data_IF_391040109538
#
_entry.id   IF_391040109538
#
_cell.length_a   1.000
_cell.length_b   1.000
_cell.length_c   1.000
_cell.angle_alpha   90.00
_cell.angle_beta   90.00
_cell.angle_gamma   90.00
#
_symmetry.space_group_name_H-M   'P 1'
#
loop_
_entity.id
_entity.type
_entity.pdbx_description
1 polymer ?
#
# COMPACT_ATOMS: atom_id res chain seq x y z
N UNK A 1 -1.28 -1.40 19.30
CA UNK A 1 -0.22 -2.92 18.26
C UNK A 1 0.31 -2.45 17.27
N UNK A 2 1.74 -3.19 17.00
CA UNK A 2 2.32 -2.79 16.35
C UNK A 2 1.92 -2.99 15.03
N UNK A 3 2.63 -2.35 13.57
CA UNK A 3 2.29 -3.15 12.39
C UNK A 3 2.82 -4.54 12.43
N UNK A 4 3.48 -5.57 12.84
CA UNK A 4 4.12 -6.42 12.81
C UNK A 4 3.12 -6.94 13.70
N UNK A 5 2.43 -6.86 14.93
CA UNK A 5 1.18 -7.83 15.56
C UNK A 5 0.35 -7.88 14.91
N UNK A 6 -0.37 -6.27 13.89
CA UNK A 6 -1.22 -6.85 12.84
C UNK A 6 -1.60 -7.24 11.91
N UNK A 7 -0.68 -7.21 11.48
CA UNK A 7 -0.30 -8.25 10.12
C UNK A 7 0.20 -10.14 10.42
N UNK A 8 0.77 -9.67 11.69
CA UNK A 8 0.60 -11.06 11.75
C UNK A 8 -0.56 -11.67 12.28
N UNK A 9 -1.68 -11.04 12.32
CA UNK A 9 -3.30 -11.37 12.71
C UNK A 9 -4.15 -11.46 12.02
N UNK A 10 -3.82 -10.70 10.70
CA UNK A 10 -4.51 -10.47 9.93
C UNK A 10 -3.72 -11.87 8.35
N UNK A 11 -2.53 -12.15 8.61
CA UNK A 11 -1.85 -13.12 7.60
C UNK A 11 -2.82 -13.83 6.84
N UNK A 12 -4.00 -14.82 7.74
CA UNK A 12 -4.60 -15.75 6.92
C UNK A 12 -6.16 -15.33 6.80
N UNK A 13 -6.32 -14.05 6.77
CA UNK A 13 -7.44 -13.40 6.01
C UNK A 13 -7.27 -12.37 5.23
N UNK A 14 -6.11 -12.29 4.72
CA UNK A 14 -5.80 -10.92 3.73
C UNK A 14 -6.56 -11.04 2.24
N UNK A 15 -7.30 -11.97 2.33
CA UNK A 15 -8.24 -11.53 0.91
C UNK A 15 -9.34 -10.78 1.16
N UNK A 16 -9.68 -10.30 2.22
CA UNK A 16 -11.09 -9.08 2.69
C UNK A 16 -10.26 -7.70 2.08
N UNK A 17 -8.79 -7.43 2.01
CA UNK A 17 -8.07 -6.49 1.40
C UNK A 17 -8.54 -6.41 0.15
N UNK A 18 -8.79 -7.32 -0.59
CA UNK A 18 -9.43 -7.45 -2.23
C UNK A 18 -10.45 -7.59 -2.39
N UNK A 19 -11.75 -7.39 -1.47
CA UNK A 19 -12.38 -7.29 -1.59
C UNK A 19 -13.33 -6.51 -2.97
N UNK A 20 -12.73 -5.50 -3.31
CA UNK A 20 -13.39 -4.96 -4.45
C UNK A 20 -12.19 -5.16 -6.01
N UNK A 21 -11.55 -6.08 -5.59
CA UNK A 21 -10.39 -6.27 -6.50
C UNK A 21 -9.40 -5.14 -6.91
N UNK A 22 -9.09 -4.26 -5.97
CA UNK A 22 -8.05 -3.45 -6.15
C UNK A 22 -6.54 -3.87 -5.90
N UNK A 23 -6.23 -4.91 -5.27
CA UNK A 23 -5.37 -5.66 -5.21
C UNK A 23 -4.68 -6.10 -6.39
N UNK A 24 -5.72 -7.26 -7.28
CA UNK A 24 -5.83 -8.13 -8.30
C UNK A 24 -5.76 -7.02 -9.45
N UNK A 25 -6.47 -6.10 -9.47
CA UNK A 25 -6.47 -4.91 -10.84
C UNK A 25 -4.62 -4.58 -10.89
N UNK A 26 -4.58 -4.14 -9.63
CA UNK A 26 -2.75 -3.18 -9.51
C UNK A 26 -2.21 -4.57 -10.12
N UNK A 27 -1.90 -5.50 -8.91
CA UNK A 27 -0.86 -6.76 -9.74
C UNK A 27 -0.94 -6.91 -11.21
N UNK A 28 -2.24 -7.20 -11.92
CA UNK A 28 -2.05 -7.62 -13.23
C UNK A 28 -1.61 -5.88 -14.33
N UNK A 29 -2.19 -4.60 -13.87
CA UNK A 29 -1.34 -3.70 -14.29
C UNK A 29 0.48 -3.43 -13.88
N UNK A 30 0.84 -4.05 -12.86
CA UNK A 30 1.96 -3.99 -12.95
C UNK A 30 3.02 -4.76 -13.35
N UNK A 31 2.36 -6.04 -13.75
CA UNK A 31 2.69 -7.34 -14.43
C UNK A 31 2.99 -6.79 -15.68
N UNK A 32 2.18 -6.04 -16.13
CA UNK A 32 2.04 -6.01 -17.72
C UNK A 32 3.07 -4.64 -17.77
N UNK A 33 2.71 -3.68 -17.01
CA UNK A 33 4.18 -3.12 -17.76
C UNK A 33 5.38 -3.47 -17.09
N UNK A 34 5.74 -4.42 -16.47
CA UNK A 34 7.20 -5.17 -16.31
C UNK A 34 7.24 -6.09 -17.82
N UNK A 35 5.90 -6.08 -17.70
CA UNK A 35 6.23 -7.24 -19.28
C UNK A 35 6.99 -6.43 -20.60
N UNK A 36 6.97 -5.24 -20.18
CA UNK A 36 7.34 -4.72 -21.45
C UNK A 36 8.76 -4.14 -21.36
N UNK A 37 9.32 -4.45 -20.72
CA UNK A 37 10.23 -4.09 -20.17
C UNK A 37 11.33 -5.23 -20.89
N UNK A 38 12.99 -5.06 -20.44
CA UNK A 38 13.47 -6.21 -21.43
C UNK A 38 14.02 -7.31 -19.96
N UNK A 39 13.21 -6.97 -18.61
CA UNK A 39 13.75 -7.98 -17.41
C UNK A 39 12.70 -9.65 -17.63
N UNK A 40 11.69 -9.71 -18.50
CA UNK A 40 11.53 -11.41 -19.04
C UNK A 40 12.56 -11.76 -19.70
N UNK A 41 13.67 -11.59 -20.72
CA UNK A 41 14.56 -11.55 -21.47
C UNK A 41 15.96 -12.15 -20.56
N UNK A 42 15.61 -11.62 -19.38
CA UNK A 42 17.37 -11.29 -18.30
C UNK A 42 17.23 -12.62 -17.45
N UNK A 43 17.97 -13.54 -18.04
CA UNK A 43 18.30 -14.57 -17.08
C UNK A 43 18.65 -14.62 -15.60
N UNK A 44 18.38 -14.96 -14.35
CA UNK A 44 18.75 -14.93 -12.90
C UNK A 44 18.49 -13.08 -12.44
N UNK A 45 17.39 -12.44 -13.10
CA UNK A 45 16.71 -11.31 -12.34
C UNK A 45 16.56 -10.93 -11.09
N UNK A 46 17.84 -10.53 -10.04
CA UNK A 46 17.15 -9.96 -8.77
C UNK A 46 16.21 -9.27 -8.78
N UNK A 47 14.85 -9.76 -8.11
CA UNK A 47 13.73 -9.27 -7.56
C UNK A 47 13.59 -9.10 -5.96
N UNK A 48 13.79 -7.60 -5.78
CA UNK A 48 13.22 -7.88 -3.70
C UNK A 48 11.90 -6.77 -3.90
N UNK A 49 11.10 -7.41 -3.13
CA UNK A 49 9.91 -6.76 -2.75
C UNK A 49 10.26 -6.28 -1.39
N UNK A 50 9.82 -4.54 -1.37
CA UNK A 50 9.85 -4.02 -0.31
C UNK A 50 8.55 -4.66 0.77
N UNK A 51 7.91 -5.14 1.67
CA UNK A 51 6.64 -5.52 2.13
C UNK A 51 6.14 -6.68 1.18
N UNK A 52 7.04 -7.40 1.07
CA UNK A 52 6.37 -8.89 0.31
C UNK A 52 5.31 -9.31 1.15
N UNK A 53 4.36 -9.02 2.11
CA UNK A 53 3.53 -9.50 2.79
C UNK A 53 3.21 -11.02 2.15
N UNK A 54 1.90 -11.87 1.87
CA UNK A 54 1.87 -13.15 1.79
C UNK A 54 2.68 -13.77 0.22
N UNK A 55 3.62 -12.92 -0.09
CA UNK A 55 4.12 -13.02 -1.31
C UNK A 55 2.90 -13.51 -2.79
N UNK A 56 2.13 -13.07 -2.61
CA UNK A 56 1.05 -13.06 -3.64
C UNK A 56 1.50 -12.40 -5.17
N UNK A 57 2.34 -11.54 -4.93
CA UNK A 57 2.80 -10.62 -6.13
C UNK A 57 3.64 -11.09 -6.86
N UNK A 58 4.83 -11.98 -5.97
CA UNK A 58 5.92 -12.32 -6.65
C UNK A 58 5.39 -13.58 -7.21
N UNK A 59 4.60 -14.41 -6.40
CA UNK A 59 3.99 -15.62 -7.40
C UNK A 59 3.40 -15.50 -8.84
N UNK A 60 2.91 -14.32 -8.73
CA UNK A 60 2.36 -13.95 -9.97
C UNK A 60 3.53 -13.81 -11.11
N UNK A 61 4.91 -13.02 -10.27
CA UNK A 61 5.23 -12.80 -11.06
C UNK A 61 6.73 -13.44 -11.72
N UNK A 62 6.75 -14.93 -10.84
CA UNK A 62 7.34 -15.57 -11.20
C UNK A 62 7.03 -16.59 -12.37
N UNK A 63 5.80 -15.97 -12.83
CA UNK A 63 4.93 -16.84 -14.30
C UNK A 63 6.05 -16.25 -14.99
N UNK A 64 6.26 -14.25 -15.23
CA UNK A 64 6.55 -14.21 -15.95
C UNK A 64 8.13 -13.88 -16.17
N UNK A 65 8.96 -13.94 -14.91
CA UNK A 65 10.43 -14.14 -14.51
C UNK A 65 10.81 -15.53 -14.31
N UNK A 66 10.70 -16.41 -15.46
CA UNK A 66 10.85 -17.37 -14.38
C UNK A 66 11.88 -18.31 -14.05
N UNK A 67 13.43 -17.72 -13.80
CA UNK A 67 14.42 -17.81 -13.62
C UNK A 67 15.54 -16.51 -12.33
N UNK A 68 14.27 -16.17 -12.50
CA UNK A 68 14.56 -14.86 -11.43
C UNK A 68 14.86 -14.98 -9.89
N UNK A 69 15.97 -14.22 -9.28
CA UNK A 69 16.01 -15.06 -7.71
C UNK A 69 15.30 -14.07 -6.95
N UNK A 70 14.28 -14.09 -6.04
CA UNK A 70 13.27 -13.18 -5.49
C UNK A 70 13.62 -12.73 -3.85
N UNK A 71 14.23 -12.08 -3.85
CA UNK A 71 13.99 -11.52 -2.22
C UNK A 71 12.81 -10.99 -1.93
N UNK A 72 12.23 -11.42 -0.30
CA UNK A 72 11.20 -10.48 -0.13
C UNK A 72 11.23 -9.97 1.52
N UNK A 73 11.21 -8.83 1.70
CA UNK A 73 11.84 -8.23 3.17
C UNK A 73 9.71 -7.76 3.77
N UNK A 74 10.13 -8.18 4.66
CA UNK A 74 8.45 -8.32 5.78
C UNK A 74 8.81 -8.20 7.04
N UNK A 75 7.88 -7.18 7.36
CA UNK A 75 8.07 -7.01 9.66
C UNK A 75 7.44 -8.58 10.02
N UNK A 76 6.39 -8.94 9.08
CA UNK A 76 5.71 -9.82 9.91
C UNK A 76 6.29 -11.53 9.38
N UNK A 77 6.50 -11.87 9.96
CA UNK A 77 7.10 -14.03 10.40
C UNK A 77 6.00 -14.71 9.73
N UNK A 78 5.06 -14.18 10.04
CA UNK A 78 3.54 -14.90 9.81
C UNK A 78 3.33 -14.37 8.07
N UNK A 79 3.32 -13.32 7.61
CA UNK A 79 3.32 -13.12 5.97
C UNK A 79 4.98 -13.73 5.44
N UNK A 80 5.78 -13.39 5.64
CA UNK A 80 7.09 -13.88 5.35
C UNK A 80 6.58 -15.79 5.15
N UNK A 81 6.02 -16.47 6.01
CA UNK A 81 6.35 -18.23 6.16
C UNK A 81 5.29 -18.29 5.17
N UNK A 82 4.07 -17.96 4.96
CA UNK A 82 3.04 -17.40 3.58
C UNK A 82 3.89 -17.70 1.98
N UNK A 83 4.61 -16.27 2.01
CA UNK A 83 5.40 -16.09 1.22
C UNK A 83 6.17 -17.26 0.70
N UNK A 84 6.83 -18.00 1.68
CA UNK A 84 8.10 -19.41 1.94
C UNK A 84 6.83 -20.62 1.03
N UNK A 85 5.61 -20.21 1.35
CA UNK A 85 4.87 -21.45 0.86
C UNK A 85 4.36 -21.38 -0.40
N UNK A 86 4.22 -20.28 -1.10
CA UNK A 86 3.84 -19.95 -2.62
C UNK A 86 5.14 -20.16 -3.62
N UNK A 87 6.03 -19.61 -3.35
CA UNK A 87 7.25 -19.63 -4.28
C UNK A 87 8.25 -20.05 -3.71
N UNK A 88 9.93 -19.99 -3.66
CA UNK A 88 11.31 -20.38 -3.22
C UNK A 88 11.42 -18.77 -3.67
N UNK A 89 11.91 -18.56 -2.20
CA UNK A 89 12.45 -17.43 -2.17
C UNK A 89 13.21 -17.11 -1.16
N UNK A 90 14.47 -16.21 -1.09
CA UNK A 90 14.89 -15.53 0.24
C UNK A 90 14.05 -14.64 0.84
N UNK A 91 13.65 -14.83 2.54
CA UNK A 91 13.30 -13.85 2.81
C UNK A 91 14.32 -13.09 4.32
N UNK A 92 13.68 -11.57 4.29
CA UNK A 92 14.29 -11.18 5.60
C UNK A 92 13.44 -10.74 6.54
N UNK A 93 13.50 -10.80 7.85
CA UNK A 93 12.53 -10.59 8.80
C UNK A 93 13.25 -8.95 9.02
N UNK A 94 12.65 -7.77 8.29
CA UNK A 94 12.72 -6.57 8.78
C UNK A 94 12.13 -5.49 8.44
N UNK A 95 12.08 -4.47 8.67
CA UNK A 95 11.46 -3.45 8.14
C UNK A 95 12.18 -2.92 6.96
N UNK A 96 11.09 -2.62 5.67
CA UNK A 96 11.84 -1.68 4.37
C UNK A 96 12.54 -0.96 4.41
N UNK A 97 12.25 0.02 6.37
CA UNK A 97 13.44 1.17 6.22
C UNK A 97 14.61 1.15 5.77
N UNK A 98 15.15 -0.22 6.45
CA UNK A 98 16.53 -1.13 6.95
C UNK A 98 16.99 -1.91 5.63
N UNK A 99 16.28 -2.21 4.38
CA UNK A 99 16.61 -2.71 3.48
C UNK A 99 17.84 -2.78 3.09
N UNK A 100 18.55 -1.86 2.81
CA UNK A 100 19.87 -1.83 2.12
C UNK A 100 20.85 -2.06 3.79
N UNK A 101 20.55 -2.28 4.80
CA UNK A 101 21.58 -3.07 5.79
C UNK A 101 21.49 -4.35 5.15
N UNK A 102 20.34 -4.78 4.39
CA UNK A 102 21.14 -6.52 4.56
C UNK A 102 21.70 -7.41 3.13
N UNK A 103 21.15 -5.90 1.95
CA UNK A 103 21.40 -6.56 0.68
C UNK A 103 22.91 -5.14 0.43
N UNK A 104 23.09 -5.44 -0.64
CA UNK A 104 24.64 -4.83 -1.67
C UNK A 104 23.71 -3.39 -2.18
N UNK A 105 24.44 -2.47 -2.09
CA UNK A 105 23.87 -1.61 -2.53
C UNK A 105 24.04 -1.73 -4.20
N UNK A 106 22.92 -1.31 -5.39
CA UNK A 106 22.90 -1.17 -6.71
C UNK A 106 22.82 -2.55 -7.29
N UNK A 107 22.31 -3.63 -6.35
CA UNK A 107 22.40 -4.93 -6.91
C UNK A 107 21.32 -5.75 -7.05
N UNK A 108 20.22 -4.97 -7.15
CA UNK A 108 18.56 -5.49 -7.89
C UNK A 108 18.40 -4.72 -9.12
N UNK A 109 17.81 -6.05 -10.39
CA UNK A 109 17.25 -5.19 -11.46
C UNK A 109 15.71 -4.90 -11.26
N UNK A 110 15.27 -5.59 -10.60
CA UNK A 110 13.70 -4.89 -10.07
C UNK A 110 13.47 -4.56 -8.64
N UNK A 111 12.75 -3.40 -8.12
CA UNK A 111 12.89 -3.42 -6.71
C UNK A 111 11.35 -3.54 -6.27
N UNK A 112 10.62 -3.72 -5.85
CA UNK A 112 9.07 -3.54 -5.76
C UNK A 112 8.48 -2.66 -4.50
N UNK A 113 7.54 -1.72 -4.48
CA UNK A 113 7.36 -1.44 -3.24
C UNK A 113 4.98 -1.20 -3.18
N UNK A 114 5.10 -2.44 -2.92
CA UNK A 114 3.55 -2.29 -3.05
C UNK A 114 2.44 -2.33 -1.88
N UNK A 115 1.70 -1.01 -2.27
CA UNK A 115 0.68 -1.11 -0.57
C UNK A 115 1.25 -0.31 0.37
N UNK A 116 3.05 -0.55 0.74
CA UNK A 116 3.54 -0.16 1.49
C UNK A 116 3.92 1.19 1.98
N UNK A 117 3.87 2.03 1.15
CA UNK A 117 3.94 3.39 1.46
C UNK A 117 3.34 4.03 2.55
N UNK A 118 2.00 3.41 2.68
CA UNK A 118 1.19 4.07 3.67
C UNK A 118 1.78 3.90 5.13
N UNK A 119 2.72 2.75 5.53
CA UNK A 119 3.41 2.60 6.77
C UNK A 119 4.66 2.79 6.92
N UNK A 120 5.10 3.59 5.81
CA UNK A 120 6.71 4.00 5.93
C UNK A 120 6.60 5.56 4.83
N UNK A 121 7.42 6.58 5.22
CA UNK A 121 7.21 7.91 4.46
C UNK A 121 8.01 7.71 3.25
N UNK A 122 6.83 8.03 2.69
CA UNK A 122 7.42 7.85 0.98
C UNK A 122 8.64 8.18 0.79
N UNK A 123 9.46 8.93 0.53
CA UNK A 123 11.29 9.63 0.77
C UNK A 123 11.92 8.59 1.38
N UNK A 124 11.87 7.92 2.93
CA UNK A 124 12.10 7.35 3.06
C UNK A 124 12.47 5.85 2.11
N UNK A 125 10.78 5.48 1.85
CA UNK A 125 11.04 4.35 0.89
C UNK A 125 11.80 4.30 -0.74
N UNK A 126 11.50 5.33 -0.87
CA UNK A 126 12.33 5.76 -2.48
C UNK A 126 13.73 5.63 -1.94
N UNK A 127 14.39 6.02 -0.90
CA UNK A 127 15.21 6.27 -0.69
C UNK A 127 16.14 4.93 -0.81
N UNK A 128 15.61 4.18 -0.23
CA UNK A 128 15.85 2.62 0.02
C UNK A 128 15.71 1.92 -1.64
N UNK A 129 15.09 2.23 -2.42
CA UNK A 129 14.31 1.87 -3.98
C UNK A 129 15.58 2.61 -4.09
N UNK A 130 16.36 3.73 -4.41
CA UNK A 130 17.07 4.36 -4.97
C UNK A 130 18.75 3.67 -4.54
N UNK A 131 19.43 3.20 -3.27
CA UNK A 131 19.81 2.26 -2.73
C UNK A 131 20.25 0.94 -3.52
N UNK A 132 19.44 0.70 -3.77
CA UNK A 132 19.53 -1.09 -3.77
C UNK A 132 18.83 -1.40 -5.37
N UNK A 133 18.22 -0.58 -5.88
CA UNK A 133 17.82 -0.61 -7.46
C UNK A 133 19.48 -0.45 -8.26
N UNK A 134 19.59 -0.93 -9.00
CA UNK A 134 20.84 -0.87 -10.08
C UNK A 134 20.77 0.24 -10.99
N UNK A 135 21.85 0.64 -11.22
CA UNK A 135 22.10 1.51 -12.88
C UNK A 135 21.06 0.47 -13.89
N UNK A 136 20.40 1.40 -14.76
CA UNK A 136 19.31 0.76 -15.42
C UNK A 136 18.42 -0.16 -14.63
N UNK A 137 18.48 0.01 -13.94
CA UNK A 137 17.45 -1.26 -13.25
C UNK A 137 15.82 -0.52 -13.04
N UNK A 138 14.94 -1.34 -12.64
CA UNK A 138 13.34 -0.81 -11.99
C UNK A 138 13.07 -0.41 -11.07
N UNK A 139 11.99 0.10 -10.81
CA UNK A 139 10.96 0.22 -9.23
C UNK A 139 9.83 0.22 -10.22
N UNK A 140 9.27 -0.59 -9.27
CA UNK A 140 7.86 -0.43 -9.37
C UNK A 140 6.75 -0.01 -7.98
N UNK A 141 6.40 0.72 -8.08
CA UNK A 141 4.89 1.43 -7.03
C UNK A 141 3.81 0.83 -7.26
N UNK A 142 3.23 0.30 -6.38
CA UNK A 142 1.73 0.53 -6.20
C UNK A 142 1.20 0.94 -5.23
N UNK A 143 0.68 2.64 -5.45
CA UNK A 143 0.12 3.09 -4.37
C UNK A 143 -0.83 3.76 -3.91
N UNK A 144 -1.94 4.14 -3.32
CA UNK A 144 -3.16 4.97 -2.97
C UNK A 144 -2.33 6.10 -2.55
N UNK A 145 -2.94 7.39 -3.65
CA UNK A 145 -3.04 9.21 -2.45
C UNK A 145 -3.59 9.54 -2.16
N UNK A 146 -3.75 10.44 -1.55
CA UNK A 146 -4.39 11.12 -0.98
C UNK A 146 -6.09 11.41 -1.81
N UNK A 147 -6.07 11.56 -2.32
CA UNK A 147 -7.00 12.18 -3.46
C UNK A 147 -8.23 10.54 -3.79
N UNK A 148 -7.82 9.96 -3.04
CA UNK A 148 -8.37 8.23 -3.19
C UNK A 148 -10.02 8.38 -2.41
N UNK A 149 -11.17 8.01 -2.65
CA UNK A 149 -12.00 7.98 -1.93
C UNK A 149 -12.38 9.55 -2.05
N UNK A 150 -12.67 10.38 -3.17
CA UNK A 150 -13.03 11.55 -3.09
C UNK A 150 -14.75 12.19 -2.43
N UNK A 151 -15.36 10.86 -2.59
CA UNK A 151 -16.69 11.83 -1.98
C UNK A 151 -16.70 11.35 -0.84
N UNK A 152 -16.10 10.44 -0.01
CA UNK A 152 -15.63 10.33 1.33
C UNK A 152 -15.22 11.47 2.22
N UNK A 153 -13.75 12.02 1.37
CA UNK A 153 -12.90 13.16 1.56
C UNK A 153 -14.15 14.18 1.79
N UNK A 154 -15.07 14.73 0.57
CA UNK A 154 -16.14 15.61 0.47
C UNK A 154 -16.97 15.49 1.71
N UNK A 155 -17.76 14.39 1.79
CA UNK A 155 -18.17 14.15 3.09
C UNK A 155 -18.11 14.59 4.30
N UNK A 156 -16.54 14.34 4.62
CA UNK A 156 -15.87 14.59 5.83
C UNK A 156 -15.93 15.52 5.80
N UNK A 157 -15.14 16.77 4.89
CA UNK A 157 -15.26 18.08 4.85
C UNK A 157 -16.62 18.92 5.49
N UNK A 158 -17.75 18.66 4.51
CA UNK A 158 -18.96 18.77 4.68
C UNK A 158 -19.59 19.22 6.19
N UNK A 159 -19.06 17.55 6.94
CA UNK A 159 -19.26 17.17 7.95
C UNK A 159 -18.44 18.31 8.98
N UNK A 160 -17.33 18.27 8.93
CA UNK A 160 -16.20 19.19 9.87
C UNK A 160 -17.01 20.48 9.67
N UNK A 161 -17.62 21.10 8.39
CA UNK A 161 -17.70 22.56 8.28
C UNK A 161 -18.94 22.93 9.50
N UNK A 162 -19.53 22.04 9.59
CA UNK A 162 -21.03 22.22 10.28
C UNK A 162 -20.53 22.54 11.94
N UNK A 163 -19.26 23.27 12.10
CA UNK A 163 -19.08 23.81 13.37
C UNK A 163 -19.32 23.12 14.92
N UNK A 164 -20.06 21.69 14.86
CA UNK A 164 -20.95 21.56 15.99
C UNK A 164 -19.27 21.10 16.83
N UNK A 165 -20.25 20.60 18.19
CA UNK A 165 -18.83 20.18 18.96
C UNK A 165 -18.01 18.63 18.62
N UNK A 166 -18.79 17.88 17.94
CA UNK A 166 -18.55 16.78 17.09
C UNK A 166 -17.76 17.41 16.13
N UNK A 167 -18.25 17.76 15.43
CA UNK A 167 -17.41 17.76 13.89
C UNK A 167 -16.10 18.61 14.38
N UNK A 168 -15.88 20.03 15.42
CA UNK A 168 -14.31 20.41 15.99
C UNK A 168 -13.50 19.12 16.27
N UNK A 169 -14.09 18.04 17.20
CA UNK A 169 -13.43 16.87 17.88
C UNK A 169 -12.88 16.22 16.52
N UNK A 170 -13.87 15.98 15.45
CA UNK A 170 -13.55 15.22 14.15
C UNK A 170 -12.46 15.40 12.98
N UNK A 171 -12.55 17.17 13.10
CA UNK A 171 -11.75 18.02 12.75
C UNK A 171 -10.28 18.01 13.07
N UNK A 172 -10.37 18.13 14.26
CA UNK A 172 -8.83 17.89 14.85
C UNK A 172 -8.18 16.42 14.83
N UNK A 173 -8.83 15.51 14.55
CA UNK A 173 -8.18 14.18 14.21
C UNK A 173 -8.21 13.90 13.28
N UNK A 174 -8.75 14.44 12.23
CA UNK A 174 -8.50 14.65 10.82
C UNK A 174 -7.04 15.11 10.29
N UNK A 175 -7.23 16.87 11.04
CA UNK A 175 -5.86 17.39 10.82
C UNK A 175 -4.57 16.92 11.13
N UNK A 176 -5.06 16.12 12.28
CA UNK A 176 -3.43 15.18 12.85
C UNK A 176 -3.15 14.12 12.00
N UNK A 177 -4.70 13.43 11.27
CA UNK A 177 -4.06 12.35 10.44
C UNK A 177 -3.45 12.49 8.98
N UNK A 178 -4.22 14.40 8.74
CA UNK A 178 -3.29 14.84 7.70
C UNK A 178 -2.00 14.78 7.75
N UNK A 179 -1.14 15.43 8.74
CA UNK A 179 -0.46 15.72 9.15
C UNK A 179 0.51 14.49 9.06
N UNK A 180 0.05 13.11 9.40
CA UNK A 180 1.28 12.33 9.67
C UNK A 180 0.68 10.93 8.22
N UNK A 181 0.28 11.41 7.76
CA UNK A 181 0.40 10.85 6.46
C UNK A 181 1.79 10.31 5.62
N UNK A 182 1.76 9.44 5.48
CA UNK A 182 2.91 8.81 4.32
C UNK A 182 3.02 8.86 3.08
N UNK A 183 1.88 9.26 2.58
CA UNK A 183 1.37 8.62 1.17
C UNK A 183 1.31 10.02 0.74
N UNK A 184 1.31 10.35 -1.12
CA UNK A 184 1.22 11.62 -1.61
C UNK A 184 -0.28 11.90 -1.50
N UNK A 185 0.03 13.66 -1.89
CA UNK A 185 -1.53 14.43 -2.18
C UNK A 185 -2.13 14.18 -2.60
N UNK A 186 -1.33 13.73 -4.09
CA UNK A 186 -1.95 13.37 -5.20
C UNK A 186 -1.02 12.81 -6.44
N UNK A 187 -1.52 12.91 -7.59
CA UNK A 187 -0.54 12.38 -9.10
C UNK A 187 0.31 13.03 -8.80
N UNK A 188 0.17 14.64 -8.86
CA UNK A 188 1.11 15.71 -9.17
C UNK A 188 3.06 15.64 -8.10
N UNK A 189 2.48 15.62 -6.80
CA UNK A 189 3.21 14.98 -5.56
C UNK A 189 3.69 13.72 -6.06
N UNK A 190 3.24 12.59 -6.35
CA UNK A 190 3.99 11.39 -6.36
C UNK A 190 4.82 11.60 -7.82
N UNK A 191 4.26 12.19 -8.63
CA UNK A 191 5.32 12.22 -9.69
C UNK A 191 6.52 12.96 -9.81
N UNK A 192 6.48 13.88 -9.09
CA UNK A 192 7.51 14.89 -8.28
C UNK A 192 8.66 13.96 -7.33
N UNK A 193 7.75 13.39 -6.35
CA UNK A 193 9.31 12.55 -5.64
C UNK A 193 9.94 11.91 -6.48
N UNK A 194 8.83 11.03 -7.50
CA UNK A 194 9.96 10.43 -8.58
C UNK A 194 10.95 11.00 -9.50
N UNK A 195 10.57 11.89 -9.80
CA UNK A 195 11.46 13.23 -10.38
C UNK A 195 12.73 13.42 -9.07
N UNK A 196 12.81 14.03 -7.85
CA UNK A 196 13.34 14.15 -6.95
C UNK A 196 14.54 12.87 -6.73
N UNK A 197 14.36 11.87 -6.31
CA UNK A 197 14.87 10.40 -6.50
C UNK A 197 15.62 9.90 -7.94
N UNK A 198 15.43 10.87 -8.74
CA UNK A 198 16.06 10.66 -9.71
C UNK A 198 15.57 9.29 -10.41
N UNK A 199 14.53 9.26 -10.66
CA UNK A 199 13.30 7.69 -11.19
C UNK A 199 12.95 8.33 -12.52
N UNK A 200 13.10 7.76 -13.67
CA UNK A 200 12.32 7.94 -14.87
C UNK A 200 11.48 7.46 -14.91
N UNK A 201 10.37 7.86 -14.75
CA UNK A 201 8.96 7.00 -14.43
C UNK A 201 8.72 6.59 -16.37
N UNK A 202 8.61 5.73 -17.06
CA UNK A 202 8.33 5.10 -18.03
C UNK A 202 7.33 4.38 -18.01
N UNK A 203 6.50 3.93 -17.07
CA UNK A 203 4.91 3.88 -17.57
C UNK A 203 4.06 3.75 -15.95
N UNK A 204 2.79 4.85 -16.24
CA UNK A 204 2.15 5.35 -15.29
C UNK A 204 0.75 4.77 -15.65
N UNK A 205 -0.08 4.27 -14.60
CA UNK A 205 -1.43 3.94 -14.68
C UNK A 205 -2.26 4.26 -13.38
N UNK A 206 -3.42 4.73 -13.88
CA UNK A 206 -4.38 5.26 -12.55
C UNK A 206 -5.80 4.33 -12.46
N UNK A 207 -5.64 3.30 -11.50
CA UNK A 207 -6.86 2.23 -11.67
C UNK A 207 -7.73 3.01 -10.90
N UNK A 208 -9.24 3.69 -11.32
CA UNK A 208 -10.30 3.95 -10.45
C UNK A 208 -11.47 2.72 -10.45
N UNK A 209 -11.47 2.31 -9.44
CA UNK A 209 -12.28 1.37 -9.00
C UNK A 209 -13.66 1.30 -8.40
N UNK A 210 -14.54 1.31 -8.82
CA UNK A 210 -15.71 1.87 -7.74
C UNK A 210 -16.21 1.03 -6.88
N UNK A 211 -16.42 1.06 -5.84
CA UNK A 211 -16.91 0.66 -4.34
C UNK A 211 -17.89 0.71 -4.18
N UNK A 212 -18.78 0.54 -3.31
CA UNK A 212 -20.02 0.38 -3.01
C UNK A 212 -19.99 -0.31 -1.51
N UNK A 213 -20.76 0.28 -0.80
CA UNK A 213 -20.63 0.22 0.75
C UNK A 213 -22.44 -0.16 1.03
N UNK A 214 -22.69 -1.04 1.35
CA UNK A 214 -24.42 -1.26 1.78
C UNK A 214 -24.92 -0.52 2.80
N UNK A 215 -23.76 -0.81 3.81
CA UNK A 215 -23.86 -0.07 5.22
C UNK A 215 -22.39 0.32 6.15
N UNK A 216 -22.92 0.64 7.38
CA UNK A 216 -22.02 0.88 8.12
C UNK A 216 -20.61 -0.40 8.67
N UNK A 217 -21.35 -1.49 8.43
CA UNK A 217 -20.50 -2.82 8.58
C UNK A 217 -19.58 -3.22 7.25
N UNK A 218 -19.89 -2.90 6.40
CA UNK A 218 -19.22 -3.04 5.10
C UNK A 218 -18.10 -2.18 4.85
N UNK A 219 -18.13 -1.21 5.27
CA UNK A 219 -17.14 0.30 5.25
C UNK A 219 -16.30 -0.35 6.50
N UNK A 220 -16.56 -0.49 7.90
CA UNK A 220 -15.44 -1.04 8.64
C UNK A 220 -15.17 -2.73 8.36
N UNK A 221 -15.82 -3.72 7.72
CA UNK A 221 -15.06 -4.39 7.44
C UNK A 221 -13.54 -4.13 6.07
N UNK A 222 -14.10 -3.48 4.99
CA UNK A 222 -13.45 -2.77 4.31
C UNK A 222 -11.74 -2.28 5.48
N UNK A 223 -12.25 -0.89 5.81
CA UNK A 223 -11.06 -0.04 6.70
C UNK A 223 -10.42 -0.47 7.26
N UNK A 224 -10.97 -1.92 8.07
CA UNK A 224 -10.25 -1.97 9.27
C UNK A 224 -9.97 -3.84 9.18
N UNK A 225 -10.52 -4.36 8.46
CA UNK A 225 -9.78 -6.19 8.13
C UNK A 225 -9.10 -5.74 7.01
N UNK A 226 -9.60 -5.25 6.31
CA UNK A 226 -9.52 -5.46 4.93
C UNK A 226 -7.54 -4.00 5.26
N UNK A 227 -7.52 -3.61 5.79
CA UNK A 227 -5.92 -2.48 6.27
C UNK A 227 -6.12 -1.38 5.86
N UNK A 228 -7.19 -0.87 5.09
CA UNK A 228 -6.99 0.41 4.15
C UNK A 228 -7.13 1.40 4.91
N UNK A 229 -8.05 1.61 6.06
CA UNK A 229 -8.01 2.47 7.10
C UNK A 229 -7.29 2.71 8.29
N UNK A 230 -6.38 1.93 8.44
CA UNK A 230 -5.37 1.32 10.16
C UNK A 230 -4.51 2.42 10.05
N UNK A 231 -4.22 3.03 9.10
CA UNK A 231 -2.89 3.81 9.05
C UNK A 231 -3.42 5.06 9.56
N UNK A 232 -4.60 5.54 8.82
CA UNK A 232 -5.60 7.09 9.47
C UNK A 232 -5.97 6.83 10.94
N UNK A 233 -5.69 5.41 11.87
CA UNK A 233 -6.42 5.32 13.49
C UNK A 233 -5.43 4.84 14.00
N UNK A 234 -4.76 5.60 14.24
CA UNK A 234 -3.36 5.66 15.67
C UNK A 234 -4.21 5.67 17.23
N UNK A 235 -5.21 4.51 16.83
CA UNK A 235 -5.81 4.34 18.29
C UNK A 235 -5.06 2.96 19.23
N UNK A 236 -4.08 3.60 19.99
CA UNK A 236 -3.34 2.67 20.76
C UNK A 236 -3.80 2.47 21.98
N UNK A 237 -4.99 2.77 22.66
CA UNK A 237 -5.53 2.72 24.08
C UNK A 237 -6.34 2.05 24.47
N UNK A 238 -7.34 1.81 23.46
CA UNK A 238 -8.65 1.25 23.68
C UNK A 238 -8.87 -0.32 23.18
N UNK A 239 -10.18 -0.66 23.64
CA UNK A 239 -10.29 -2.05 23.23
C UNK A 239 -10.86 -2.33 21.93
N UNK A 240 -10.41 -2.86 21.17
CA UNK A 240 -11.05 -2.86 19.62
C UNK A 240 -12.51 -3.19 19.38
N UNK A 241 -13.21 -3.71 20.03
CA UNK A 241 -14.39 -3.66 19.67
C UNK A 241 -15.39 -2.39 20.39
N UNK A 242 -14.90 -1.67 21.64
CA UNK A 242 -15.29 -0.31 22.16
C UNK A 242 -15.07 0.42 20.93
N UNK A 243 -13.84 0.60 20.26
CA UNK A 243 -13.23 1.21 19.42
C UNK A 243 -13.93 1.10 18.05
N UNK A 244 -14.24 -0.02 17.42
CA UNK A 244 -15.00 -0.18 16.30
C UNK A 244 -16.62 0.52 16.61
N UNK A 245 -17.63 0.12 17.36
CA UNK A 245 -18.73 0.55 17.69
C UNK A 245 -18.97 1.60 17.67
N UNK A 246 -17.33 2.72 18.57
CA UNK A 246 -18.00 4.35 18.27
C UNK A 246 -17.65 4.66 16.80
N UNK A 247 -16.86 4.30 16.09
CA UNK A 247 -16.16 4.52 14.72
C UNK A 247 -17.56 4.22 14.04
N UNK A 248 -18.36 3.58 14.26
CA UNK A 248 -19.65 2.95 13.69
C UNK A 248 -20.57 4.36 13.84
N UNK A 249 -20.93 4.21 15.31
CA UNK A 249 -21.50 5.29 14.96
C UNK A 249 -21.26 6.68 14.96
N UNK A 250 -19.84 7.17 14.94
CA UNK A 250 -19.51 8.57 13.90
C UNK A 250 -19.44 8.23 12.49
N UNK A 251 -19.16 7.33 11.70
CA UNK A 251 -19.31 6.97 10.64
C UNK A 251 -20.63 7.00 9.85
N UNK A 252 -21.91 6.57 10.59
CA UNK A 252 -23.28 6.37 10.65
C UNK A 252 -23.52 8.01 10.43
N UNK A 253 -23.14 9.06 10.90
CA UNK A 253 -23.61 10.04 10.83
C UNK A 253 -22.94 11.22 9.69
N UNK A 254 -21.79 10.46 9.55
CA UNK A 254 -20.81 11.48 8.25
C UNK A 254 -21.69 10.84 6.49
N UNK A 255 -21.55 9.29 6.80
CA UNK A 255 -22.23 9.03 5.59
C UNK A 255 -23.59 8.05 5.40
N UNK A 256 -24.09 8.43 4.67
CA UNK A 256 -25.83 7.89 4.03
C UNK A 256 -25.07 6.50 3.33
N UNK A 257 -25.68 5.73 3.64
CA UNK A 257 -25.61 4.17 3.21
C UNK A 257 -27.00 3.91 2.26
N UNK A 258 -27.05 3.34 1.13
CA UNK A 258 -25.40 3.11 0.36
C UNK A 258 -24.63 3.90 0.17
N UNK A 259 -23.50 3.99 0.53
CA UNK A 259 -22.35 4.68 0.04
C UNK A 259 -21.75 4.37 -0.99
N UNK A 260 -21.86 4.97 -2.27
CA UNK A 260 -20.70 4.74 -3.79
C UNK A 260 -19.18 5.61 -3.63
N UNK A 261 -18.32 4.94 -3.81
CA UNK A 261 -17.29 5.67 -4.36
C UNK A 261 -16.33 5.52 -4.95
N UNK A 262 -14.96 5.91 -5.07
CA UNK A 262 -13.87 5.32 -6.48
C UNK A 262 -12.56 5.41 -5.32
N UNK A 263 -12.27 3.81 -5.15
CA UNK A 263 -10.33 3.70 -4.78
C UNK A 263 -9.68 3.94 -6.02
N UNK A 264 -8.57 4.99 -6.03
CA UNK A 264 -7.86 5.34 -6.63
C UNK A 264 -6.74 4.45 -6.42
N UNK A 265 -6.30 4.28 -7.43
CA UNK A 265 -4.41 3.90 -6.80
C UNK A 265 -3.58 4.17 -8.17
N UNK A 266 -2.38 4.67 -7.94
CA UNK A 266 -1.75 4.66 -8.86
C UNK A 266 -0.43 3.59 -8.85
N UNK A 267 -0.28 2.81 -9.92
CA UNK A 267 0.89 1.94 -10.44
C UNK A 267 2.00 2.44 -11.66
N UNK A 268 3.15 2.77 -11.09
CA UNK A 268 3.56 3.26 -11.41
C UNK A 268 5.48 2.26 -12.04
N UNK A 269 5.95 2.28 -12.41
CA UNK A 269 7.11 1.80 -13.40
C UNK A 269 8.44 3.17 -13.57
N UNK A 270 9.29 3.06 -13.10
CA UNK A 270 10.28 3.69 -13.14
C UNK A 270 11.54 2.98 -13.50
N UNK A 271 12.58 3.89 -13.93
CA UNK A 271 13.96 3.30 -14.31
C UNK A 271 14.96 4.34 -13.68
N UNK A 272 15.77 3.81 -13.02
CA UNK A 272 16.77 4.43 -12.43
C UNK A 272 17.82 4.79 -13.44
#
# INVERSE_FOLDING_TARGET
>A
MTIKAMYDKIAGHYAVANRFGSISKSHECAIGQIRKTPLPQKSHAKVLDLGVGNGAFLKKLSELLCDAEFTGIDVSSEMLKHARNLLPLKTIEASATEASDYLPHHSQDLVLAHFINAYIPINTLFKQAKLLTRVNGYFSLITTTYDSFPLAQKQLAEFIANESLLSRIVGHYYKAILKNTTVAAGQEELMQVFAEHQFEVIDHERIIIPVVFNNIDDLALFGIEGTWFLNSLSIRLLPKNFLLQRLKRLFSKIFTFPFEDSHIIDVVLAKK
#
